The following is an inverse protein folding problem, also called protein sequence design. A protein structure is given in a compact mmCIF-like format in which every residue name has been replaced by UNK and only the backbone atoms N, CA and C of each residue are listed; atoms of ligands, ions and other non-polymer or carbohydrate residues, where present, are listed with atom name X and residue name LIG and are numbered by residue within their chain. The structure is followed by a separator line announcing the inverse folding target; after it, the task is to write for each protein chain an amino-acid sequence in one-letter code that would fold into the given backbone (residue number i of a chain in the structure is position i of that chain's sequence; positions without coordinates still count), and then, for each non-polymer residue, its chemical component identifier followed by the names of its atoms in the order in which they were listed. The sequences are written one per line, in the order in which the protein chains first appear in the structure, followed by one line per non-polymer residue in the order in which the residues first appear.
data_IF_122992633320
#
_entry.id   IF_122992633320
#
_cell.length_a   1.000
_cell.length_b   1.000
_cell.length_c   1.000
_cell.angle_alpha   90.00
_cell.angle_beta   90.00
_cell.angle_gamma   90.00
#
_symmetry.space_group_name_H-M   'P 1'
#
loop_
_entity.id
_entity.type
_entity.pdbx_description
1 polymer ?
#
# COMPACT_ATOMS: atom_id res chain seq x y z
N UNK A 1 -18.35 -7.56 -22.13
CA UNK A 1 -19.27 -7.85 -20.52
C UNK A 1 -19.14 -7.06 -20.09
N UNK A 2 -20.34 -6.11 -19.31
CA UNK A 2 -19.86 -4.73 -18.82
C UNK A 2 -20.00 -5.28 -17.39
N UNK A 3 -19.19 -5.22 -16.26
CA UNK A 3 -19.18 -5.65 -15.00
C UNK A 3 -20.61 -5.12 -14.50
N UNK A 4 -21.59 -5.88 -13.91
CA UNK A 4 -22.93 -5.57 -12.99
C UNK A 4 -22.27 -5.04 -12.06
N UNK A 5 -22.74 -4.05 -11.54
CA UNK A 5 -22.97 -3.36 -10.29
C UNK A 5 -23.52 -4.03 -9.41
N UNK A 6 -22.67 -4.61 -8.31
CA UNK A 6 -23.56 -5.49 -7.46
C UNK A 6 -23.65 -4.42 -6.24
N UNK A 7 -24.74 -4.20 -5.22
CA UNK A 7 -24.91 -3.51 -4.02
C UNK A 7 -24.16 -4.07 -2.74
N UNK A 8 -23.89 -3.32 -1.97
CA UNK A 8 -22.88 -3.62 -0.61
C UNK A 8 -23.95 -5.04 0.26
N UNK A 9 -23.28 -5.91 0.38
CA UNK A 9 -24.19 -6.83 1.38
C UNK A 9 -23.02 -6.52 2.47
N UNK A 10 -23.96 -5.83 3.63
CA UNK A 10 -23.30 -5.40 4.83
C UNK A 10 -23.86 -6.90 5.70
N UNK A 11 -24.55 -8.03 5.71
CA UNK A 11 -24.54 -8.91 6.30
C UNK A 11 -23.05 -9.93 6.65
N UNK A 12 -22.04 -9.47 5.14
CA UNK A 12 -21.04 -10.56 5.38
C UNK A 12 -19.96 -10.57 5.96
N UNK A 13 -19.80 -9.08 6.66
CA UNK A 13 -18.80 -8.66 7.90
C UNK A 13 -18.78 -7.32 7.79
N UNK A 14 -17.84 -6.67 8.43
CA UNK A 14 -17.93 -5.07 9.51
C UNK A 14 -17.36 -4.57 8.16
N UNK A 15 -18.02 -3.72 7.18
CA UNK A 15 -17.48 -2.84 6.36
C UNK A 15 -16.51 -1.78 6.86
N UNK A 16 -16.20 -1.55 8.21
CA UNK A 16 -15.06 -0.34 8.92
C UNK A 16 -13.85 -1.23 8.70
N UNK A 17 -13.65 -2.69 8.65
CA UNK A 17 -12.07 -3.18 8.73
C UNK A 17 -12.04 -3.23 6.93
N UNK A 18 -10.80 -3.89 6.75
CA UNK A 18 -10.13 -4.16 5.75
C UNK A 18 -10.93 -5.04 5.26
N UNK A 19 -10.96 -6.55 5.88
CA UNK A 19 -11.17 -7.35 5.76
C UNK A 19 -12.85 -7.82 5.18
N UNK A 20 -13.73 -7.24 6.55
CA UNK A 20 -14.94 -6.83 6.22
C UNK A 20 -15.26 -6.14 4.79
N UNK A 21 -14.74 -5.30 4.71
CA UNK A 21 -15.13 -4.28 3.47
C UNK A 21 -14.74 -5.30 2.22
N UNK A 22 -13.79 -5.81 1.98
CA UNK A 22 -13.76 -6.76 0.74
C UNK A 22 -14.68 -7.67 0.55
N UNK A 23 -15.50 -8.00 2.03
CA UNK A 23 -16.27 -9.34 1.64
C UNK A 23 -17.60 -8.51 1.57
N UNK A 24 -17.93 -7.26 2.27
CA UNK A 24 -19.04 -6.45 1.85
C UNK A 24 -19.19 -6.03 0.24
N UNK A 25 -18.29 -5.65 -0.46
CA UNK A 25 -17.96 -4.62 -1.32
C UNK A 25 -18.04 -5.71 -2.60
N UNK A 26 -17.18 -7.17 -2.17
CA UNK A 26 -16.98 -7.69 -3.43
C UNK A 26 -15.50 -7.19 -4.83
N UNK A 27 -14.83 -6.32 -3.52
CA UNK A 27 -13.79 -5.22 -4.17
C UNK A 27 -13.05 -5.12 -3.08
N UNK A 28 -11.76 -4.89 -3.91
CA UNK A 28 -10.76 -4.21 -2.46
C UNK A 28 -10.71 -2.21 -2.30
N UNK A 29 -10.57 -2.38 -1.03
CA UNK A 29 -10.91 -0.67 -0.64
C UNK A 29 -9.88 -0.21 -1.31
N UNK A 30 -10.25 1.18 -1.68
CA UNK A 30 -9.16 2.02 -1.97
C UNK A 30 -8.85 3.21 -1.12
N UNK A 31 -7.74 3.85 -1.59
CA UNK A 31 -7.19 5.20 -0.82
C UNK A 31 -6.55 6.31 -1.01
N UNK A 32 -7.09 7.78 -0.67
CA UNK A 32 -5.78 8.45 -1.17
C UNK A 32 -4.64 8.47 -0.57
N UNK A 33 -3.66 8.59 -1.18
CA UNK A 33 -1.79 8.81 -0.81
C UNK A 33 -1.90 9.91 0.43
N UNK A 34 -0.65 10.28 1.03
CA UNK A 34 -0.41 12.18 1.10
C UNK A 34 -0.06 12.53 -0.12
N UNK A 35 0.99 11.45 -0.96
CA UNK A 35 1.55 12.40 -2.60
C UNK A 35 0.52 12.48 -3.70
N UNK A 36 -1.17 12.67 -2.96
CA UNK A 36 -2.04 12.63 -3.71
C UNK A 36 -2.62 11.54 -5.02
N UNK A 37 -1.92 10.23 -4.91
CA UNK A 37 -2.54 9.24 -5.96
C UNK A 37 -3.24 8.14 -5.28
N UNK A 38 -4.09 7.34 -6.29
CA UNK A 38 -4.92 6.82 -5.72
C UNK A 38 -4.01 5.06 -5.60
N UNK A 39 -4.66 4.15 -4.75
CA UNK A 39 -3.94 2.86 -4.16
C UNK A 39 -5.22 2.25 -4.02
N UNK A 40 -5.12 1.08 -4.78
CA UNK A 40 -6.05 -0.41 -3.50
C UNK A 40 -5.68 -0.75 -3.18
N UNK A 41 -5.94 -1.22 -2.07
CA UNK A 41 -5.70 -2.18 -1.07
C UNK A 41 -5.44 -3.94 -0.96
N UNK A 42 -4.69 -4.90 -0.87
CA UNK A 42 -4.96 -6.17 -0.71
C UNK A 42 -4.08 -6.75 0.47
N UNK A 43 -5.12 -7.54 1.34
CA UNK A 43 -3.88 -8.43 2.23
C UNK A 43 -3.47 -10.16 1.84
N UNK A 44 -1.65 -9.76 1.78
CA UNK A 44 -1.77 -10.86 0.76
C UNK A 44 -0.55 -11.40 2.21
N UNK A 45 -0.62 -12.79 1.70
CA UNK A 45 0.35 -14.07 2.68
C UNK A 45 1.25 -14.63 2.36
N UNK A 46 1.90 -14.75 3.05
CA UNK A 46 3.33 -15.45 2.75
C UNK A 46 3.98 -16.19 3.40
N UNK A 47 5.01 -17.41 3.30
CA UNK A 47 5.38 -17.86 4.46
C UNK A 47 6.85 -16.99 4.80
N UNK A 48 6.84 -16.80 5.77
CA UNK A 48 8.44 -16.27 6.91
C UNK A 48 8.96 -16.66 6.82
N UNK A 49 9.72 -18.11 6.65
CA UNK A 49 10.24 -19.22 6.60
C UNK A 49 11.12 -19.14 8.33
N UNK A 50 10.19 -19.05 9.38
CA UNK A 50 10.61 -19.08 10.73
C UNK A 50 9.40 -20.26 11.42
N UNK A 51 9.99 -21.44 11.59
CA UNK A 51 8.92 -22.31 12.21
C UNK A 51 7.82 -22.03 13.22
N UNK A 52 8.60 -20.90 14.17
CA UNK A 52 7.39 -20.63 15.36
C UNK A 52 5.83 -19.83 14.73
N UNK A 53 6.24 -19.23 13.67
CA UNK A 53 5.45 -18.60 12.75
C UNK A 53 5.05 -18.64 11.14
N UNK A 54 4.85 -19.31 11.18
CA UNK A 54 5.51 -20.18 9.41
C UNK A 54 4.62 -19.09 8.51
N UNK A 55 3.50 -18.17 8.69
CA UNK A 55 2.47 -17.67 7.97
C UNK A 55 2.87 -16.46 8.99
N UNK A 56 2.76 -15.12 7.44
CA UNK A 56 2.85 -14.04 7.62
C UNK A 56 1.85 -13.19 7.05
N UNK A 57 1.18 -12.01 7.16
CA UNK A 57 0.40 -11.16 6.19
C UNK A 57 0.54 -9.66 6.51
N UNK A 58 0.40 -9.36 5.52
CA UNK A 58 0.72 -7.82 4.85
C UNK A 58 0.03 -6.97 4.01
N UNK A 59 0.27 -6.04 3.74
CA UNK A 59 -0.93 -5.12 3.10
C UNK A 59 0.36 -4.85 1.43
N UNK A 60 -0.39 -4.75 0.50
CA UNK A 60 0.27 -4.53 -0.73
C UNK A 60 -1.03 -3.33 -1.00
N UNK A 61 -0.19 -2.13 -1.62
CA UNK A 61 -1.02 -1.40 -2.21
C UNK A 61 -0.25 -0.86 -3.71
N UNK A 62 -1.23 -1.30 -4.32
CA UNK A 62 -1.40 -0.88 -6.10
C UNK A 62 -1.69 0.84 -5.85
N UNK A 63 -0.58 1.04 -6.87
CA UNK A 63 -0.75 2.67 -7.05
C UNK A 63 -0.97 3.00 -8.35
N UNK A 64 -1.93 3.94 -8.43
CA UNK A 64 -2.76 3.92 -10.55
C UNK A 64 -2.13 5.27 -10.78
N UNK A 65 -2.44 5.04 -12.15
CA UNK A 65 -1.66 6.53 -12.69
C UNK A 65 -2.99 7.45 -12.57
N UNK A 66 -2.47 8.45 -12.32
CA UNK A 66 -3.31 9.88 -12.43
C UNK A 66 -4.29 10.65 -13.59
N UNK A 67 -3.61 9.92 -14.57
CA UNK A 67 -4.14 10.76 -15.65
C UNK A 67 -3.99 9.40 -16.74
N UNK A 68 -5.02 9.39 -17.41
CA UNK A 68 -5.01 8.01 -18.89
C UNK A 68 -5.49 6.83 -18.58
N UNK A 69 -5.87 6.03 -19.11
CA UNK A 69 -6.28 4.63 -18.64
C UNK A 69 -5.76 3.96 -17.12
N UNK A 70 -6.45 3.56 -16.37
CA UNK A 70 -6.80 2.93 -15.32
C UNK A 70 -5.35 2.06 -15.28
N UNK A 71 -4.29 1.95 -15.29
CA UNK A 71 -2.92 1.12 -15.42
C UNK A 71 -2.21 1.45 -13.94
N UNK A 72 -1.85 0.53 -12.96
CA UNK A 72 -0.87 0.13 -12.17
C UNK A 72 -0.05 0.72 -12.75
N UNK A 73 0.93 1.83 -11.90
CA UNK A 73 2.11 2.40 -11.66
C UNK A 73 3.30 1.98 -10.74
N UNK A 74 2.60 1.32 -10.07
CA UNK A 74 3.89 0.90 -9.18
C UNK A 74 3.12 0.27 -7.85
N UNK A 75 3.95 0.04 -7.02
CA UNK A 75 2.98 -0.60 -5.45
C UNK A 75 4.01 -0.17 -4.27
N UNK A 76 3.42 -0.20 -3.18
CA UNK A 76 4.17 -0.04 -1.96
C UNK A 76 3.59 -1.54 -1.23
N UNK A 77 4.78 -2.09 -0.30
CA UNK A 77 3.90 -3.16 0.57
C UNK A 77 4.56 -2.69 2.23
N UNK A 78 3.81 -3.01 2.93
CA UNK A 78 4.29 -2.98 4.21
C UNK A 78 4.91 -4.15 4.87
N UNK A 79 5.46 -4.19 5.98
CA UNK A 79 6.21 -5.34 6.37
C UNK A 79 5.33 -6.53 6.74
N UNK A 80 5.38 -7.52 7.47
CA UNK A 80 4.66 -8.31 7.97
C UNK A 80 3.71 -7.72 9.56
N UNK A 81 2.69 -7.71 9.04
CA UNK A 81 1.99 -6.75 10.39
C UNK A 81 1.07 -8.03 11.17
N UNK A 82 1.29 -8.94 10.63
CA UNK A 82 0.92 -9.99 11.82
C UNK A 82 1.60 -11.51 11.20
N UNK A 83 2.10 -12.60 12.13
CA UNK A 83 2.51 -13.31 11.81
C UNK A 83 1.69 -14.54 12.80
N UNK A 84 1.79 -15.51 12.43
CA UNK A 84 0.41 -16.68 12.88
C UNK A 84 1.20 -18.22 12.30
N UNK A 85 0.68 -19.50 13.12
CA UNK A 85 0.48 -20.79 12.92
C UNK A 85 -0.44 -20.97 11.44
N UNK A 86 -1.06 -20.30 10.61
CA UNK A 86 -1.77 -20.62 10.06
C UNK A 86 -2.07 -19.24 8.68
N UNK A 87 -1.90 -19.79 7.40
CA UNK A 87 -2.22 -19.03 6.59
C UNK A 87 -3.43 -17.76 6.71
N UNK A 88 -4.67 -18.39 7.46
CA UNK A 88 -6.02 -17.92 7.54
C UNK A 88 -5.81 -16.53 8.77
N UNK A 89 -5.44 -17.37 9.98
CA UNK A 89 -5.12 -16.48 11.09
C UNK A 89 -4.72 -15.62 10.63
N UNK A 90 -3.27 -15.19 10.00
CA UNK A 90 -2.56 -13.96 9.51
C UNK A 90 -3.32 -13.65 8.83
N UNK A 91 -3.51 -13.92 7.89
CA UNK A 91 -5.14 -12.71 6.92
C UNK A 91 -6.19 -12.48 7.86
N UNK A 92 -6.70 -13.28 8.89
CA UNK A 92 -7.76 -12.71 9.93
C UNK A 92 -7.68 -11.42 10.65
N UNK A 93 -6.16 -11.69 11.08
CA UNK A 93 -5.36 -10.76 11.68
C UNK A 93 -5.38 -9.20 11.42
N UNK A 94 -4.78 -9.50 10.14
CA UNK A 94 -4.48 -8.12 9.53
C UNK A 94 -5.97 -7.73 8.62
N UNK A 95 -7.16 -8.89 8.40
CA UNK A 95 -8.30 -8.49 8.33
C UNK A 95 -8.83 -7.41 9.17
N UNK A 96 -8.57 -7.94 10.48
CA UNK A 96 -9.06 -6.66 11.32
C UNK A 96 -8.84 -5.45 11.40
N UNK A 97 -7.54 -5.06 10.90
CA UNK A 97 -7.57 -3.64 10.86
C UNK A 97 -8.48 -2.43 10.22
N UNK A 98 -8.87 -1.70 11.36
CA UNK A 98 -9.78 -0.48 10.64
C UNK A 98 -9.36 -0.06 9.29
N UNK A 99 -10.35 0.43 8.09
CA UNK A 99 -10.02 1.41 7.22
C UNK A 99 -9.14 2.25 7.83
N UNK A 100 -9.26 2.77 9.03
CA UNK A 100 -8.54 3.94 9.02
C UNK A 100 -6.83 3.61 9.45
N UNK A 101 -6.82 2.55 10.18
CA UNK A 101 -5.40 2.24 10.34
C UNK A 101 -4.51 1.68 9.01
N UNK A 102 -5.26 1.33 8.23
CA UNK A 102 -4.87 0.42 7.06
C UNK A 102 -4.25 1.98 5.89
N UNK A 103 -5.09 3.37 6.56
CA UNK A 103 -4.72 4.52 5.63
C UNK A 103 -3.30 5.14 6.34
N UNK A 104 -3.56 4.74 7.61
CA UNK A 104 -1.70 5.11 8.66
C UNK A 104 -0.69 4.60 7.99
N UNK A 105 -0.93 3.04 7.36
CA UNK A 105 0.23 2.34 7.06
C UNK A 105 0.55 2.61 5.26
N UNK A 106 -0.59 3.28 4.85
CA UNK A 106 -0.21 3.56 3.35
C UNK A 106 0.72 4.78 3.62
N UNK A 107 0.28 5.64 4.46
CA UNK A 107 1.03 6.88 4.51
C UNK A 107 2.54 6.51 4.93
N UNK A 108 2.73 5.88 6.10
CA UNK A 108 3.92 5.35 6.29
C UNK A 108 4.82 4.74 5.09
N UNK A 109 4.06 4.15 4.56
CA UNK A 109 5.16 3.73 3.42
C UNK A 109 5.43 4.84 2.40
N UNK A 110 4.32 5.47 2.33
CA UNK A 110 4.39 7.13 1.15
C UNK A 110 5.49 7.86 2.01
N UNK A 111 5.70 8.32 3.09
CA UNK A 111 6.80 8.94 3.95
C UNK A 111 8.43 8.07 3.26
N UNK A 112 8.14 7.12 4.17
CA UNK A 112 9.70 6.38 3.70
C UNK A 112 9.97 6.05 2.14
N UNK A 113 9.02 5.49 1.58
CA UNK A 113 9.65 6.14 -0.25
C UNK A 113 10.42 7.26 -0.11
N UNK A 114 9.81 8.28 0.01
CA UNK A 114 10.23 9.53 -0.05
C UNK A 114 11.38 9.80 0.53
N UNK A 115 11.80 9.58 1.93
CA UNK A 115 12.81 9.51 2.06
C UNK A 115 14.13 8.55 2.28
N UNK A 116 13.89 7.66 0.69
CA UNK A 116 14.70 7.10 0.48
C UNK A 116 15.20 7.12 -0.93
N UNK A 117 14.51 8.20 -1.84
CA UNK A 117 15.04 8.87 -3.12
C UNK A 117 16.05 10.08 -2.44
N UNK A 118 16.86 10.00 -3.32
CA UNK A 118 18.11 10.19 -3.33
C UNK A 118 17.83 12.29 -3.35
N UNK A 119 17.91 13.00 -2.06
CA UNK A 119 17.29 13.90 -2.33
C UNK A 119 18.30 15.27 -2.96
N UNK A 120 19.96 14.53 -3.54
CA UNK A 120 20.49 15.16 -4.52
C UNK A 120 19.66 15.07 -6.09
N UNK A 121 18.73 15.90 -6.49
CA UNK A 121 18.63 15.74 -7.94
C UNK A 121 20.19 16.11 -8.55
N UNK A 122 20.22 15.22 -9.93
CA UNK A 122 21.31 15.69 -10.79
C UNK A 122 21.72 16.98 -11.32
N UNK A 123 20.91 17.68 -10.82
CA UNK A 123 20.50 18.89 -11.33
C UNK A 123 22.14 20.10 -10.46
N UNK A 124 21.48 19.67 -9.01
CA UNK A 124 22.41 20.50 -8.18
C UNK A 124 23.62 20.28 -8.04
N UNK A 125 24.23 19.01 -8.46
CA UNK A 125 25.64 18.49 -8.86
C UNK A 125 26.33 19.35 -10.18
N UNK A 126 25.78 19.39 -10.73
CA UNK A 126 25.87 20.42 -12.20
C UNK A 126 26.29 21.89 -12.18
N UNK A 127 25.08 22.40 -11.07
CA UNK A 127 25.27 23.71 -10.65
C UNK A 127 26.67 23.98 -9.76
N UNK A 128 27.12 23.39 -8.95
CA UNK A 128 28.04 23.16 -7.63
C UNK A 128 29.79 23.23 -9.04
N UNK A 129 29.62 22.38 -9.95
CA UNK A 129 30.59 22.44 -10.88
C UNK A 129 30.98 23.64 -11.63
N UNK A 130 29.72 24.53 -11.67
CA UNK A 130 30.29 25.92 -12.71
C UNK A 130 30.34 26.97 -11.68
N UNK A 131 30.49 27.39 -10.32
CA UNK A 131 30.61 27.79 -9.20
C UNK A 131 32.39 28.00 -9.36
N UNK A 132 32.99 27.29 -9.61
CA UNK A 132 34.59 27.52 -9.37
C UNK A 132 35.10 28.37 -10.52
N UNK A 133 35.12 29.65 -10.85
CA UNK A 133 35.79 29.98 -11.78
C UNK A 133 35.38 31.90 -12.21
N UNK A 134 35.87 32.56 -11.21
CA UNK A 134 36.12 33.56 -11.91
C UNK A 134 36.40 34.63 -11.28
N UNK A 135 38.35 34.20 -9.85
CA UNK A 135 39.01 35.08 -9.41
C UNK A 135 39.95 35.64 -10.74
N UNK A 136 39.79 37.15 -11.46
CA UNK A 136 40.79 37.50 -11.99
C UNK A 136 39.81 39.50 -12.30
#
# INVERSE_FOLDING_TARGET
MAGQHLPADHSRGDANTIGGYAEVHGRPAAFEGTDGLSYSVEIVTAATGHAQQPWGAYLLFVQWERIGAASPSGHLESDFLAESDTEDDARTIVGALSLGQVRGVLHARIAERAGSEPTRRWFDVMRDETGTGNDE
#
